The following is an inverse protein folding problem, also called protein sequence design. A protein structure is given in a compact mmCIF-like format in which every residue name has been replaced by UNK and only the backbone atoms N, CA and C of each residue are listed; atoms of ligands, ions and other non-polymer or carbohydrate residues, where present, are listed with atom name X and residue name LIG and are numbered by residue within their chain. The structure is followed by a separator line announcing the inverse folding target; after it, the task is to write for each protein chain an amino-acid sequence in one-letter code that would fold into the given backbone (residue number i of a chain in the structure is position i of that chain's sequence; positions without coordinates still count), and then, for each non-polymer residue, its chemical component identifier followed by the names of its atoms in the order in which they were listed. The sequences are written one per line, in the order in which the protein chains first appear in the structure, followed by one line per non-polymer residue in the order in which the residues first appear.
data_IF_309849922308
#
_entry.id   IF_309849922308
#
_cell.length_a   1.000
_cell.length_b   1.000
_cell.length_c   1.000
_cell.angle_alpha   90.00
_cell.angle_beta   90.00
_cell.angle_gamma   90.00
#
_symmetry.space_group_name_H-M   'P 1'
#
loop_
_entity.id
_entity.type
_entity.pdbx_description
1 polymer ?
#
# COMPACT_ATOMS: atom_id res chain seq x y z
N UNK A 1 -28.84 17.23 1.02
CA UNK A 1 -29.21 17.89 0.03
C UNK A 1 -27.54 18.25 -0.68
N UNK A 2 -27.08 18.35 -1.76
CA UNK A 2 -25.83 18.45 -2.41
C UNK A 2 -25.98 20.42 -2.38
N UNK A 3 -24.52 21.02 -2.48
CA UNK A 3 -24.91 22.29 -2.50
C UNK A 3 -23.67 22.27 -3.67
N UNK A 4 -23.78 23.15 -4.35
CA UNK A 4 -23.01 23.61 -5.62
C UNK A 4 -22.82 24.93 -5.64
N UNK A 5 -21.00 25.43 -5.37
CA UNK A 5 -20.66 26.57 -5.17
C UNK A 5 -19.79 26.85 -6.89
N UNK A 6 -20.25 27.39 -7.67
CA UNK A 6 -19.36 27.75 -8.98
C UNK A 6 -19.86 29.54 -9.67
N UNK A 7 -18.73 30.46 -9.83
CA UNK A 7 -19.64 31.41 -10.62
C UNK A 7 -20.32 31.57 -11.49
N UNK A 8 -20.01 30.22 -12.39
CA UNK A 8 -20.62 30.44 -13.98
C UNK A 8 -21.71 29.61 -14.01
N UNK A 9 -22.84 30.33 -14.16
CA UNK A 9 -24.62 30.00 -14.57
C UNK A 9 -24.52 28.70 -15.13
N UNK A 10 -24.01 28.89 -16.26
CA UNK A 10 -23.77 27.53 -17.35
C UNK A 10 -23.42 25.98 -16.36
N UNK A 11 -22.55 26.01 -16.14
CA UNK A 11 -21.67 25.20 -15.01
C UNK A 11 -22.65 24.72 -13.78
N UNK A 12 -23.54 25.71 -13.00
CA UNK A 12 -24.22 25.09 -11.53
C UNK A 12 -25.76 24.98 -12.52
N UNK A 13 -26.34 25.05 -13.68
CA UNK A 13 -27.38 24.98 -14.42
C UNK A 13 -27.20 23.07 -14.86
N UNK A 14 -26.12 23.10 -15.16
CA UNK A 14 -25.87 21.81 -16.12
C UNK A 14 -25.88 20.42 -15.13
N UNK A 15 -24.90 20.91 -13.69
CA UNK A 15 -25.01 20.06 -12.35
C UNK A 15 -26.14 20.07 -12.16
N UNK A 16 -27.10 21.29 -11.36
CA UNK A 16 -28.14 21.01 -11.17
C UNK A 16 -29.45 20.29 -11.79
N UNK A 17 -29.24 20.38 -13.47
CA UNK A 17 -29.87 18.92 -13.74
C UNK A 17 -29.69 17.82 -14.39
N UNK A 18 -28.32 17.16 -13.63
CA UNK A 18 -28.18 15.96 -13.69
C UNK A 18 -28.09 15.73 -12.30
N UNK A 19 -27.80 15.90 -11.25
CA UNK A 19 -28.48 15.98 -10.02
C UNK A 19 -28.99 15.23 -9.76
N UNK A 20 -30.34 16.47 -10.28
CA UNK A 20 -31.88 15.95 -10.12
C UNK A 20 -32.23 15.03 -10.87
N UNK A 21 -31.70 15.26 -12.26
CA UNK A 21 -31.85 13.51 -13.01
C UNK A 21 -31.32 11.96 -12.05
N UNK A 22 -30.05 12.61 -11.47
CA UNK A 22 -29.83 11.45 -10.53
C UNK A 22 -30.32 10.86 -9.09
N UNK A 23 -31.44 11.86 -9.30
CA UNK A 23 -32.25 11.65 -7.61
C UNK A 23 -31.80 12.51 -6.63
N UNK A 24 -31.10 13.20 -6.64
CA UNK A 24 -30.44 13.73 -5.80
C UNK A 24 -31.68 15.51 -5.52
N UNK A 25 -31.30 15.95 -4.71
CA UNK A 25 -31.00 17.87 -4.10
C UNK A 25 -30.50 18.77 -4.42
N UNK A 26 -30.20 19.04 -5.19
CA UNK A 26 -29.29 20.29 -5.50
C UNK A 26 -29.35 21.50 -4.99
N UNK A 27 -28.87 22.37 -4.31
CA UNK A 27 -28.93 23.93 -3.85
C UNK A 27 -27.33 24.26 -4.77
N UNK A 28 -27.51 25.80 -5.41
CA UNK A 28 -26.65 26.15 -6.56
C UNK A 28 -26.28 27.61 -5.87
N UNK A 29 -25.48 27.72 -5.68
CA UNK A 29 -25.00 29.37 -5.15
C UNK A 29 -23.91 30.05 -5.99
N UNK A 30 -23.92 31.48 -6.02
CA UNK A 30 -22.81 31.85 -7.38
C UNK A 30 -21.15 32.09 -6.58
N UNK A 31 -21.23 31.99 -5.15
CA UNK A 31 -19.71 32.25 -4.55
C UNK A 31 -19.46 32.00 -3.26
N UNK A 32 -18.31 32.40 -2.52
CA UNK A 32 -18.04 32.26 -1.45
C UNK A 32 -19.28 32.49 -0.17
N UNK A 33 -19.66 33.43 -0.01
CA UNK A 33 -20.49 34.12 0.68
C UNK A 33 -21.77 33.63 0.75
N UNK A 34 -22.16 33.43 -0.24
CA UNK A 34 -23.76 32.86 -0.26
C UNK A 34 -23.65 31.61 -0.12
N UNK A 35 -22.37 30.70 -0.34
CA UNK A 35 -21.52 29.46 0.14
C UNK A 35 -21.90 29.07 1.17
N UNK A 36 -21.20 30.43 2.23
CA UNK A 36 -20.91 29.94 3.48
C UNK A 36 -22.43 30.13 4.67
N UNK A 37 -23.40 31.09 4.14
CA UNK A 37 -24.09 31.32 4.57
C UNK A 37 -25.41 30.05 4.77
N UNK A 38 -25.52 29.68 3.20
CA UNK A 38 -26.06 28.28 3.26
C UNK A 38 -25.17 27.03 4.31
N UNK A 39 -23.80 26.70 4.44
CA UNK A 39 -23.15 26.23 5.01
C UNK A 39 -23.32 26.50 6.46
N UNK A 40 -23.96 27.51 7.13
CA UNK A 40 -23.87 27.94 8.40
C UNK A 40 -25.96 27.39 8.82
N UNK A 41 -26.41 27.75 7.58
CA UNK A 41 -27.80 27.89 8.04
C UNK A 41 -28.49 25.88 7.71
N UNK A 42 -27.72 25.94 6.85
CA UNK A 42 -28.30 24.37 6.24
C UNK A 42 -26.84 23.36 6.35
N UNK A 43 -27.42 22.14 7.02
CA UNK A 43 -26.70 21.10 6.45
C UNK A 43 -26.63 19.98 5.51
N UNK A 44 -25.53 20.55 4.75
CA UNK A 44 -25.48 19.85 3.10
C UNK A 44 -24.78 18.58 3.37
N UNK A 45 -25.42 17.42 3.17
CA UNK A 45 -24.36 16.34 2.78
C UNK A 45 -23.51 15.98 2.04
N UNK A 46 -23.44 17.17 0.71
CA UNK A 46 -22.29 16.80 0.29
C UNK A 46 -22.14 18.22 -0.20
N UNK A 47 -20.58 19.09 -0.73
CA UNK A 47 -20.39 20.02 -1.57
C UNK A 47 -19.19 19.75 -2.86
N UNK A 48 -20.27 20.51 -3.86
CA UNK A 48 -19.20 20.77 -5.17
C UNK A 48 -18.55 21.91 -5.22
N UNK A 49 -17.57 22.25 -5.26
CA UNK A 49 -17.36 23.56 -4.85
C UNK A 49 -15.95 23.71 -6.45
N UNK A 50 -16.14 25.04 -7.12
CA UNK A 50 -14.91 25.35 -8.02
C UNK A 50 -13.84 26.13 -7.10
N UNK A 51 -12.56 25.60 -7.64
CA UNK A 51 -11.09 26.28 -7.32
C UNK A 51 -11.40 27.25 -8.02
N UNK A 52 -12.19 28.16 -8.47
CA UNK A 52 -11.64 29.69 -9.02
C UNK A 52 -12.96 30.28 -9.30
N UNK A 53 -13.07 31.14 -8.39
CA UNK A 53 -14.34 32.25 -8.16
C UNK A 53 -14.37 33.47 -8.76
N UNK A 54 -12.91 34.13 -9.56
CA UNK A 54 -12.75 35.33 -10.19
C UNK A 54 -11.83 34.80 -11.10
N UNK A 55 -11.65 36.01 -12.14
CA UNK A 55 -10.70 35.98 -13.50
C UNK A 55 -9.14 35.49 -12.70
N UNK A 56 -8.84 35.49 -11.84
CA UNK A 56 -7.33 35.21 -10.86
C UNK A 56 -7.47 33.80 -11.09
N UNK A 57 -6.94 32.53 -12.12
CA UNK A 57 -6.69 31.25 -11.65
C UNK A 57 -5.73 30.79 -10.86
N UNK A 58 -5.63 31.49 -9.73
CA UNK A 58 -4.74 31.02 -8.88
C UNK A 58 -5.35 29.90 -7.90
N UNK A 59 -6.70 29.62 -7.62
CA UNK A 59 -7.34 28.88 -7.14
C UNK A 59 -6.77 28.63 -5.50
N UNK A 60 -6.44 29.92 -5.04
CA UNK A 60 -6.25 30.24 -3.76
C UNK A 60 -7.48 30.12 -2.87
N UNK A 61 -8.69 30.78 -3.74
CA UNK A 61 -10.13 31.71 -3.25
C UNK A 61 -11.00 30.29 -2.63
N UNK A 62 -10.47 29.21 -3.63
CA UNK A 62 -11.14 27.71 -3.31
C UNK A 62 -10.51 27.33 -2.31
N UNK A 63 -9.22 27.08 -1.95
CA UNK A 63 -8.92 26.17 -1.15
C UNK A 63 -9.60 27.36 0.63
N UNK A 64 -9.28 28.54 0.76
CA UNK A 64 -9.89 29.40 1.64
C UNK A 64 -11.12 29.17 1.84
N UNK A 65 -11.71 29.46 0.83
CA UNK A 65 -13.36 28.64 1.05
C UNK A 65 -13.84 27.27 1.59
N UNK A 66 -12.60 26.46 1.12
CA UNK A 66 -12.65 25.13 1.72
C UNK A 66 -12.47 24.42 3.11
N UNK A 67 -11.17 25.54 3.91
CA UNK A 67 -10.66 25.69 5.11
C UNK A 67 -11.63 26.41 5.87
N UNK A 68 -12.47 27.51 5.07
CA UNK A 68 -13.86 28.01 6.23
C UNK A 68 -14.37 27.10 6.37
N UNK A 69 -15.05 26.18 5.26
CA UNK A 69 -16.16 25.25 5.06
C UNK A 69 -16.00 24.13 6.90
N UNK A 70 -14.68 23.55 6.25
CA UNK A 70 -14.45 22.76 7.34
C UNK A 70 -14.37 22.75 8.81
N UNK A 71 -14.24 24.52 9.31
CA UNK A 71 -14.11 25.13 10.54
C UNK A 71 -15.47 24.80 10.59
N UNK A 72 -16.68 24.96 10.28
CA UNK A 72 -17.99 24.92 10.44
C UNK A 72 -18.83 23.70 10.43
N UNK A 73 -17.98 22.59 9.53
CA UNK A 73 -18.48 21.31 8.87
C UNK A 73 -17.36 20.40 8.44
N UNK A 74 -16.59 19.88 9.81
CA UNK A 74 -15.70 19.50 9.50
C UNK A 74 -15.69 18.16 8.55
N UNK A 75 -17.05 17.30 8.87
CA UNK A 75 -17.22 15.75 8.47
C UNK A 75 -18.17 16.11 6.97
N UNK A 76 -18.17 17.36 6.43
CA UNK A 76 -19.02 17.24 5.48
C UNK A 76 -17.70 17.05 4.16
N UNK A 77 -18.75 15.82 2.85
CA UNK A 77 -17.17 15.86 1.73
C UNK A 77 -17.93 16.99 1.20
N UNK A 78 -15.92 17.55 0.64
CA UNK A 78 -15.99 18.79 -0.34
C UNK A 78 -15.35 17.85 -1.51
N UNK A 79 -15.95 17.95 -2.73
CA UNK A 79 -15.52 17.43 -4.22
C UNK A 79 -15.36 18.97 -5.08
N UNK A 80 -14.22 19.42 -5.09
CA UNK A 80 -13.34 20.48 -5.78
C UNK A 80 -13.05 19.79 -7.61
N UNK A 81 -13.68 21.10 -7.88
CA UNK A 81 -13.77 21.46 -9.45
C UNK A 81 -12.89 21.82 -10.24
N UNK A 82 -12.13 22.07 -10.81
CA UNK A 82 -10.79 22.33 -11.30
C UNK A 82 -10.50 22.77 -12.76
N UNK A 83 -10.27 23.50 -13.36
CA UNK A 83 -9.45 23.53 -15.11
C UNK A 83 -8.76 22.50 -15.04
N UNK A 84 -8.28 22.06 -16.49
CA UNK A 84 -7.52 21.75 -17.37
C UNK A 84 -6.17 22.23 -16.54
N UNK A 85 -4.95 21.66 -15.98
CA UNK A 85 -3.60 22.42 -15.70
C UNK A 85 -3.16 22.90 -14.26
N UNK A 86 -4.12 22.56 -13.37
CA UNK A 86 -3.85 23.01 -11.98
C UNK A 86 -4.47 21.96 -11.21
N UNK A 87 -3.25 20.68 -11.65
CA UNK A 87 -3.41 19.29 -10.57
C UNK A 87 -2.85 20.11 -9.16
N UNK A 88 -1.60 20.65 -9.10
CA UNK A 88 -1.03 21.73 -8.04
C UNK A 88 -1.96 22.06 -7.18
N UNK A 89 -3.36 23.18 -7.33
CA UNK A 89 -4.44 23.36 -6.87
C UNK A 89 -5.02 22.50 -6.36
N UNK A 90 -5.29 21.42 -7.06
CA UNK A 90 -6.17 20.08 -6.79
C UNK A 90 -5.29 19.22 -5.33
N UNK A 91 -4.47 19.11 -5.60
CA UNK A 91 -3.18 18.69 -4.31
C UNK A 91 -3.39 19.40 -3.40
N UNK A 92 -2.90 20.78 -2.95
CA UNK A 92 -3.27 21.72 -2.23
C UNK A 92 -4.92 21.88 -1.36
N UNK A 93 -5.96 21.52 -2.28
CA UNK A 93 -7.53 21.55 -2.05
C UNK A 93 -7.37 19.86 -1.46
N UNK A 94 -6.55 18.74 -1.44
CA UNK A 94 -6.56 17.62 -1.15
C UNK A 94 -5.83 17.70 0.65
N UNK A 95 -4.83 18.41 0.13
CA UNK A 95 -4.16 18.73 1.58
C UNK A 95 -5.15 19.25 2.72
N UNK A 96 -5.93 20.10 2.67
CA UNK A 96 -6.88 21.31 2.85
C UNK A 96 -8.09 20.14 3.15
N UNK A 97 -8.53 19.34 2.94
CA UNK A 97 -8.99 18.63 3.76
C UNK A 97 -10.65 17.62 2.31
N UNK A 98 -10.20 18.69 1.23
CA UNK A 98 -11.30 18.23 -0.05
C UNK A 98 -11.51 16.56 -0.07
N UNK A 99 -12.59 15.76 -0.29
CA UNK A 99 -12.81 14.49 -0.54
C UNK A 99 -12.54 13.76 -1.48
N UNK A 100 -12.09 14.79 -2.73
CA UNK A 100 -11.76 14.26 -3.97
C UNK A 100 -12.07 15.22 -5.10
N UNK A 101 -11.14 15.58 -6.11
CA UNK A 101 -11.52 16.55 -7.37
C UNK A 101 -11.49 15.95 -8.37
N UNK A 102 -12.10 16.74 -9.20
CA UNK A 102 -12.66 16.75 -10.80
C UNK A 102 -12.80 17.26 -12.10
N UNK A 103 -11.67 17.23 -13.00
CA UNK A 103 -11.31 18.23 -13.94
C UNK A 103 -12.69 18.69 -14.87
N UNK A 104 -12.69 19.94 -14.98
CA UNK A 104 -13.39 20.28 -15.75
C UNK A 104 -12.78 20.46 -17.57
N UNK A 105 -13.38 19.93 -18.61
CA UNK A 105 -14.94 19.11 -18.19
C UNK A 105 -15.19 17.84 -17.59
N UNK A 106 -15.77 17.49 -16.94
CA UNK A 106 -15.97 16.12 -16.26
C UNK A 106 -16.69 15.02 -17.44
N UNK A 107 -16.33 13.91 -16.76
CA UNK A 107 -17.23 12.95 -17.10
C UNK A 107 -18.55 12.69 -16.25
N UNK A 108 -19.53 12.71 -16.31
CA UNK A 108 -21.09 12.35 -15.87
C UNK A 108 -21.31 11.36 -15.01
N UNK A 109 -20.48 10.06 -15.32
CA UNK A 109 -20.36 9.13 -14.25
C UNK A 109 -19.42 8.89 -13.42
N UNK A 110 -17.93 9.19 -13.62
CA UNK A 110 -17.47 9.55 -12.78
C UNK A 110 -17.43 10.70 -11.75
N UNK A 111 -18.35 11.87 -12.11
CA UNK A 111 -18.96 12.62 -11.02
C UNK A 111 -19.52 11.82 -10.12
N UNK A 112 -20.92 11.31 -10.77
CA UNK A 112 -21.55 10.87 -10.00
C UNK A 112 -21.23 9.53 -9.13
N UNK A 113 -20.27 8.49 -9.91
CA UNK A 113 -19.60 8.02 -8.99
C UNK A 113 -18.81 8.22 -7.62
N UNK A 114 -17.98 9.28 -7.72
CA UNK A 114 -18.05 10.10 -6.89
C UNK A 114 -18.92 11.00 -5.52
N UNK A 115 -19.61 11.19 -5.78
CA UNK A 115 -20.74 11.86 -5.27
C UNK A 115 -21.54 10.92 -4.29
N UNK A 116 -21.62 9.63 -4.56
CA UNK A 116 -22.21 8.18 -4.34
C UNK A 116 -21.41 7.68 -3.27
N UNK A 117 -20.32 8.00 -3.31
CA UNK A 117 -18.91 6.94 -2.95
C UNK A 117 -18.31 8.22 -1.82
N UNK A 118 -18.54 9.37 -1.73
CA UNK A 118 -18.65 10.44 -0.60
C UNK A 118 -19.98 10.51 0.30
N UNK A 119 -20.99 10.18 -0.40
CA UNK A 119 -22.48 10.29 0.53
C UNK A 119 -22.20 8.93 1.12
N UNK A 120 -21.33 7.98 0.80
CA UNK A 120 -21.97 6.71 1.48
C UNK A 120 -20.87 6.73 2.77
N UNK A 121 -20.06 7.26 2.29
CA UNK A 121 -18.60 7.05 3.59
C UNK A 121 -19.22 7.98 4.62
N UNK A 122 -19.70 8.97 4.23
CA UNK A 122 -20.26 9.93 5.69
C UNK A 122 -21.20 9.89 6.16
N UNK A 123 -22.37 8.51 5.62
CA UNK A 123 -23.23 8.09 6.38
C UNK A 123 -22.84 7.20 7.21
N UNK A 124 -21.95 5.94 6.62
CA UNK A 124 -21.11 5.21 7.79
C UNK A 124 -20.02 6.17 8.66
N UNK A 125 -19.62 7.07 8.71
CA UNK A 125 -19.05 7.69 9.75
C UNK A 125 -19.80 7.86 10.83
N UNK A 126 -21.32 8.18 10.72
CA UNK A 126 -22.23 8.50 11.84
C UNK A 126 -22.42 7.68 12.08
N UNK A 127 -22.51 6.12 11.76
CA UNK A 127 -22.72 5.14 12.18
C UNK A 127 -21.62 4.18 13.38
N UNK A 128 -20.63 4.92 12.77
CA UNK A 128 -19.87 3.90 13.72
C UNK A 128 -18.66 4.12 14.40
N UNK A 129 -19.27 4.79 15.14
CA UNK A 129 -18.75 5.48 16.98
C UNK A 129 -18.24 3.97 17.57
N UNK A 130 -18.82 2.99 17.60
CA UNK A 130 -18.70 2.04 18.20
C UNK A 130 -17.77 1.02 17.76
N UNK A 131 -16.77 0.71 18.82
CA UNK A 131 -15.54 -0.06 18.50
C UNK A 131 -15.94 -1.41 18.04
N UNK A 132 -15.53 -1.59 16.91
CA UNK A 132 -16.06 -2.98 16.22
C UNK A 132 -14.88 -4.12 16.96
N UNK A 133 -15.98 -5.11 17.61
CA UNK A 133 -14.91 -6.32 18.58
C UNK A 133 -14.82 -7.59 17.57
N UNK A 134 -14.33 -8.21 17.48
CA UNK A 134 -13.36 -9.42 16.56
C UNK A 134 -14.59 -10.70 16.09
N UNK A 135 -15.71 -10.71 17.31
CA UNK A 135 -16.39 -11.52 16.91
C UNK A 135 -17.59 -11.34 16.43
N UNK A 136 -17.66 -9.89 15.81
CA UNK A 136 -18.93 -8.82 15.53
C UNK A 136 -18.83 -8.82 14.26
N UNK A 137 -17.41 -8.50 13.74
CA UNK A 137 -16.86 -8.33 12.39
C UNK A 137 -16.92 -9.74 11.75
N UNK A 138 -16.55 -10.71 12.43
CA UNK A 138 -16.47 -12.16 11.65
C UNK A 138 -17.56 -12.76 11.14
N UNK A 139 -19.02 -11.68 12.33
CA UNK A 139 -20.16 -12.39 11.82
C UNK A 139 -20.95 -11.32 10.67
N UNK A 140 -20.38 -10.40 10.58
CA UNK A 140 -21.23 -9.76 9.81
C UNK A 140 -20.37 -9.57 8.21
N UNK A 141 -18.91 -9.39 8.30
CA UNK A 141 -17.92 -9.34 7.34
C UNK A 141 -17.00 -10.55 6.92
N UNK A 142 -16.47 -11.13 5.75
CA UNK A 142 -15.92 -12.03 5.42
C UNK A 142 -14.78 -11.77 5.60
N UNK A 143 -13.82 -12.00 7.19
CA UNK A 143 -12.34 -11.44 7.72
C UNK A 143 -11.76 -12.87 7.93
N UNK A 144 -12.52 -14.02 7.78
CA UNK A 144 -11.89 -15.42 8.31
C UNK A 144 -10.46 -15.68 7.77
N UNK A 145 -10.34 -14.83 6.70
CA UNK A 145 -8.80 -15.68 6.30
C UNK A 145 -7.46 -14.12 7.18
N UNK A 146 -8.16 -13.58 8.06
CA UNK A 146 -7.33 -12.26 8.42
C UNK A 146 -7.59 -12.90 9.81
N UNK A 147 -5.78 -13.18 10.47
CA UNK A 147 -5.83 -13.58 11.73
C UNK A 147 -5.03 -12.78 12.78
N UNK A 148 -5.99 -12.88 14.09
CA UNK A 148 -5.23 -11.55 14.86
C UNK A 148 -6.93 -10.84 15.53
N UNK A 149 -6.02 -10.12 16.65
CA UNK A 149 -6.89 -9.30 17.48
C UNK A 149 -6.39 -8.08 18.27
N UNK A 150 -5.47 -7.34 18.11
CA UNK A 150 -4.59 -6.75 18.20
C UNK A 150 -5.96 -5.33 17.98
N UNK A 151 -5.66 -4.39 18.60
CA UNK A 151 -6.44 -2.87 18.94
C UNK A 151 -6.21 -2.28 17.31
N UNK A 152 -4.76 -2.39 16.87
CA UNK A 152 -4.33 -1.83 15.44
C UNK A 152 -4.93 -2.25 14.23
N UNK A 153 -5.44 -3.94 14.69
CA UNK A 153 -5.46 -4.65 13.03
C UNK A 153 -7.14 -4.40 13.77
N UNK A 154 -7.89 -3.98 14.41
CA UNK A 154 -9.11 -3.97 14.80
C UNK A 154 -9.63 -2.53 14.05
N UNK A 155 -8.92 -1.43 14.30
CA UNK A 155 -8.76 -0.27 13.49
C UNK A 155 -9.17 -0.17 12.48
N UNK A 156 -8.05 -0.75 11.91
CA UNK A 156 -8.18 -1.41 10.12
C UNK A 156 -9.23 -2.12 9.67
N UNK A 157 -9.40 -2.84 10.24
CA UNK A 157 -10.60 -3.78 9.63
C UNK A 157 -11.97 -3.11 10.11
N UNK A 158 -12.01 -1.88 10.99
CA UNK A 158 -13.41 -1.24 10.96
C UNK A 158 -13.19 -0.27 10.30
N UNK A 159 -12.19 0.03 9.48
CA UNK A 159 -11.79 1.30 8.57
C UNK A 159 -12.14 0.59 7.15
N UNK A 160 -11.86 -0.94 6.75
CA UNK A 160 -12.18 -1.97 5.53
C UNK A 160 -13.68 -2.30 5.61
N UNK A 161 -14.36 -2.47 6.41
CA UNK A 161 -15.82 -2.83 6.89
C UNK A 161 -16.71 -1.24 6.29
N UNK A 162 -16.30 0.20 6.82
CA UNK A 162 -16.67 0.96 6.51
C UNK A 162 -16.53 1.46 4.57
N UNK A 163 -15.51 1.15 4.23
CA UNK A 163 -14.89 1.27 2.76
C UNK A 163 -15.27 0.35 1.75
N UNK A 164 -15.61 -1.20 2.45
CA UNK A 164 -15.63 -2.22 1.49
C UNK A 164 -17.01 -2.06 0.88
N UNK A 165 -18.47 -1.63 1.58
CA UNK A 165 -19.67 -1.56 0.36
C UNK A 165 -19.50 -0.32 -0.51
N UNK A 166 -18.43 0.61 -0.06
CA UNK A 166 -18.55 1.61 -1.51
C UNK A 166 -17.70 1.28 -2.69
N UNK A 167 -17.67 1.89 -3.83
CA UNK A 167 -16.68 2.23 -4.94
C UNK A 167 -15.34 3.03 -4.98
N UNK A 168 -14.92 3.73 -3.77
CA UNK A 168 -13.81 3.95 -3.46
C UNK A 168 -12.47 3.55 -4.04
N UNK A 169 -11.73 4.39 -4.69
CA UNK A 169 -10.47 4.08 -4.98
C UNK A 169 -9.65 3.52 -3.26
N UNK A 170 -8.81 2.38 -3.12
CA UNK A 170 -8.27 2.22 -2.17
C UNK A 170 -6.64 2.24 -2.08
N UNK A 171 -5.99 2.78 -1.32
CA UNK A 171 -4.24 2.96 -1.32
C UNK A 171 -4.19 1.95 0.05
N UNK A 172 -3.98 1.14 -0.11
CA UNK A 172 -3.06 0.22 1.00
C UNK A 172 -1.77 0.16 1.19
N UNK A 173 -1.31 0.80 2.61
CA UNK A 173 0.34 0.88 2.45
C UNK A 173 0.95 0.31 3.93
N UNK A 174 2.05 -0.21 4.03
CA UNK A 174 2.54 -0.60 5.04
C UNK A 174 3.69 -1.77 4.49
N UNK A 175 4.56 -2.31 5.49
CA UNK A 175 5.46 -3.15 5.11
C UNK A 175 5.46 -4.25 4.25
N UNK A 176 6.70 -4.58 3.67
CA UNK A 176 6.52 -6.02 2.96
C UNK A 176 6.17 -7.27 4.09
N UNK A 177 5.36 -8.16 3.57
CA UNK A 177 4.67 -9.47 4.55
C UNK A 177 3.82 -8.92 5.53
N UNK A 178 3.07 -7.55 5.43
CA UNK A 178 2.16 -7.35 6.73
C UNK A 178 0.75 -7.87 6.53
N UNK A 179 0.18 -7.99 4.74
CA UNK A 179 -0.91 -9.11 4.76
C UNK A 179 -1.53 -7.72 3.71
N UNK A 180 -1.28 -7.16 3.11
CA UNK A 180 -1.74 -6.09 2.39
C UNK A 180 -2.97 -6.99 1.45
N UNK A 181 -2.58 -8.07 0.70
CA UNK A 181 -3.46 -8.70 -0.18
C UNK A 181 -4.49 -9.32 0.47
N UNK A 182 -4.42 -9.21 1.70
CA UNK A 182 -5.46 -10.42 2.19
C UNK A 182 -6.25 -9.45 2.60
N UNK A 183 -6.21 -8.02 2.76
CA UNK A 183 -7.21 -6.90 3.32
C UNK A 183 -7.69 -6.41 1.87
N UNK A 184 -7.05 -6.32 0.76
CA UNK A 184 -7.30 -6.24 -0.48
C UNK A 184 -8.57 -7.36 -0.91
N UNK A 185 -8.62 -8.35 -0.80
CA UNK A 185 -9.06 -9.47 -0.41
C UNK A 185 -10.63 -9.41 0.12
N UNK A 186 -10.37 -9.00 1.50
CA UNK A 186 -11.28 -8.49 2.33
C UNK A 186 -12.36 -7.54 1.90
N UNK A 187 -11.54 -6.12 1.01
CA UNK A 187 -12.92 -5.15 0.93
C UNK A 187 -13.46 -5.79 -0.76
N UNK A 188 -12.84 -6.28 -1.02
CA UNK A 188 -13.61 -6.90 -2.69
C UNK A 188 -14.51 -8.03 -1.84
N UNK A 189 -14.16 -9.17 -1.09
CA UNK A 189 -15.42 -10.09 -0.09
C UNK A 189 -16.44 -9.45 0.25
N UNK A 190 -16.33 -8.25 0.59
CA UNK A 190 -17.46 -7.47 1.59
C UNK A 190 -18.22 -6.31 0.88
N UNK A 191 -17.41 -5.80 -0.64
CA UNK A 191 -18.36 -5.09 -1.73
C UNK A 191 -19.70 -5.62 -2.05
N UNK A 192 -20.46 -4.67 -2.83
CA UNK A 192 -21.26 -5.06 -3.80
C UNK A 192 -20.78 -5.89 -4.96
N UNK A 193 -19.51 -5.88 -5.15
CA UNK A 193 -18.30 -6.36 -6.67
C UNK A 193 -18.32 -7.66 -5.95
N UNK A 194 -18.48 -8.25 -5.02
CA UNK A 194 -17.79 -9.89 -3.81
C UNK A 194 -18.23 -10.75 -5.20
N UNK A 195 -19.06 -11.06 -6.01
CA UNK A 195 -19.34 -12.23 -6.94
C UNK A 195 -18.75 -11.45 -8.35
N UNK A 196 -18.24 -10.54 -8.21
CA UNK A 196 -17.61 -9.74 -9.95
C UNK A 196 -15.89 -10.62 -9.46
N UNK A 197 -15.61 -10.51 -11.20
CA UNK A 197 -13.66 -11.09 -10.97
C UNK A 197 -12.97 -10.04 -10.21
N UNK A 198 -12.25 -10.36 -9.08
CA UNK A 198 -10.98 -10.13 -8.38
C UNK A 198 -9.62 -10.46 -9.27
N UNK A 199 -9.09 -9.28 -9.74
CA UNK A 199 -7.64 -9.79 -10.43
C UNK A 199 -6.46 -8.77 -10.06
N UNK A 200 -6.04 -10.02 -9.54
CA UNK A 200 -4.79 -9.59 -8.86
C UNK A 200 -3.58 -9.38 -10.15
N UNK A 201 -2.82 -8.13 -9.79
CA UNK A 201 -1.23 -7.84 -10.74
C UNK A 201 -0.83 -7.35 -9.65
N UNK A 202 0.59 -8.22 -9.85
CA UNK A 202 1.94 -7.31 -9.11
C UNK A 202 2.46 -7.02 -9.93
N UNK A 203 2.94 -5.42 -9.96
CA UNK A 203 3.72 -4.69 -10.58
C UNK A 203 4.76 -4.55 -10.49
N UNK A 204 5.81 -4.86 -9.53
CA UNK A 204 6.64 -5.15 -9.17
C UNK A 204 7.69 -5.74 -10.08
N UNK A 205 8.66 -5.09 -10.52
CA UNK A 205 10.03 -5.22 -11.52
C UNK A 205 9.51 -5.79 -12.91
N UNK A 206 7.90 -5.36 -13.89
CA UNK A 206 7.71 -5.32 -15.20
C UNK A 206 8.02 -3.94 -16.03
N UNK A 207 8.75 -4.30 -17.13
CA UNK A 207 9.04 -3.63 -17.69
C UNK A 207 7.75 -3.29 -18.22
N UNK A 208 8.15 -1.89 -19.26
CA UNK A 208 6.97 -1.38 -19.74
C UNK A 208 6.44 -2.04 -21.23
N UNK A 209 6.83 -2.71 -21.79
CA UNK A 209 6.22 -3.71 -22.72
C UNK A 209 5.51 -4.66 -22.11
N UNK A 210 6.32 -5.79 -21.23
CA UNK A 210 5.27 -6.20 -19.90
C UNK A 210 3.99 -5.78 -19.32
N UNK A 211 4.40 -4.68 -19.01
CA UNK A 211 2.87 -4.12 -18.14
C UNK A 211 1.77 -3.63 -19.39
N UNK A 212 2.67 -3.09 -20.69
CA UNK A 212 1.21 -2.72 -21.52
C UNK A 212 0.44 -4.34 -21.77
N UNK A 213 1.15 -5.10 -22.42
CA UNK A 213 0.61 -6.28 -22.94
C UNK A 213 -0.53 -7.08 -21.74
N UNK A 214 0.38 -7.18 -21.04
CA UNK A 214 -0.24 -7.63 -19.32
C UNK A 214 -1.60 -6.69 -19.02
N UNK A 215 -2.15 -5.85 -19.04
CA UNK A 215 -2.55 -4.85 -18.46
C UNK A 215 -3.54 -4.49 -19.69
N UNK A 216 -3.78 -3.78 -20.84
CA UNK A 216 -4.15 -3.45 -22.01
C UNK A 216 -4.65 -5.13 -22.95
N UNK A 217 -3.68 -6.07 -23.00
CA UNK A 217 -4.03 -7.19 -23.69
C UNK A 217 -2.93 -6.72 -25.12
N UNK A 218 -3.15 -7.25 -25.75
CA UNK A 218 -2.73 -7.66 -27.21
C UNK A 218 -3.44 -8.45 -28.41
N UNK A 219 -3.57 -8.19 -29.64
CA UNK A 219 -3.80 -8.62 -30.37
C UNK A 219 -2.19 -9.34 -31.53
N UNK A 220 -2.78 -10.29 -31.81
CA UNK A 220 -1.61 -11.54 -33.01
C UNK A 220 -1.01 -10.42 -33.45
N UNK A 221 0.55 -10.16 -34.02
CA UNK A 221 1.14 -9.70 -34.79
C UNK A 221 1.49 -8.03 -34.14
N UNK A 222 0.60 -7.86 -33.01
CA UNK A 222 1.09 -6.24 -32.61
C UNK A 222 2.45 -5.92 -32.03
N UNK A 223 3.39 -6.57 -31.62
CA UNK A 223 4.85 -6.77 -31.56
C UNK A 223 5.56 -7.74 -31.99
N UNK A 224 6.87 -8.23 -32.26
CA UNK A 224 7.65 -9.07 -32.43
C UNK A 224 7.05 -10.60 -31.75
N UNK A 225 6.64 -10.61 -30.84
CA UNK A 225 6.26 -11.98 -29.56
C UNK A 225 4.99 -12.05 -29.79
N UNK A 226 4.15 -11.37 -30.25
CA UNK A 226 2.80 -11.07 -30.22
C UNK A 226 1.97 -12.56 -31.47
N UNK A 227 2.36 -13.69 -30.41
CA UNK A 227 1.82 -15.19 -31.44
C UNK A 227 0.57 -15.11 -31.58
N UNK A 228 -0.22 -15.10 -30.45
CA UNK A 228 -1.66 -15.08 -29.98
C UNK A 228 -2.59 -13.94 -29.39
N UNK A 229 -3.71 -14.05 -29.90
CA UNK A 229 -4.40 -12.70 -28.64
C UNK A 229 -4.28 -13.05 -27.30
N UNK A 230 -4.01 -11.83 -26.54
CA UNK A 230 -4.01 -12.02 -24.96
C UNK A 230 -5.20 -11.08 -24.41
N UNK A 231 -6.11 -11.44 -24.07
CA UNK A 231 -7.27 -10.29 -22.92
C UNK A 231 -6.32 -9.75 -21.93
N UNK A 232 -6.73 -8.49 -21.90
CA UNK A 232 -6.08 -7.81 -20.85
C UNK A 232 -6.59 -7.27 -19.47
N UNK A 233 -5.63 -7.74 -18.06
CA UNK A 233 -5.75 -7.31 -17.13
C UNK A 233 -7.44 -6.21 -16.72
N UNK A 234 -7.26 -5.41 -17.41
CA UNK A 234 -8.43 -4.11 -17.31
C UNK A 234 -9.91 -4.74 -18.02
N UNK A 235 -9.54 -5.53 -18.72
CA UNK A 235 -10.89 -6.30 -19.66
C UNK A 235 -11.24 -7.77 -18.98
N UNK A 236 -10.05 -7.91 -18.17
CA UNK A 236 -10.62 -9.27 -17.21
C UNK A 236 -11.35 -8.58 -15.93
N UNK A 237 -11.02 -7.43 -15.16
CA UNK A 237 -11.75 -7.19 -13.94
C UNK A 237 -12.85 -6.30 -14.43
N UNK A 238 -13.21 -6.48 -15.22
CA UNK A 238 -14.71 -5.07 -15.84
C UNK A 238 -15.80 -5.88 -14.99
N UNK A 239 -16.43 -4.85 -14.77
CA UNK A 239 -17.48 -4.93 -13.46
C UNK A 239 -17.01 -5.57 -12.06
N UNK A 240 -15.95 -5.92 -11.87
CA UNK A 240 -14.98 -6.27 -10.63
C UNK A 240 -14.30 -4.92 -9.64
N UNK A 241 -13.60 -6.00 -9.66
CA UNK A 241 -12.25 -5.48 -8.90
C UNK A 241 -10.69 -5.57 -9.60
N UNK A 242 -10.07 -4.25 -9.81
CA UNK A 242 -8.56 -4.91 -9.63
C UNK A 242 -7.50 -4.53 -8.84
N UNK A 243 -6.57 -5.08 -8.39
CA UNK A 243 -5.70 -4.96 -7.34
C UNK A 243 -4.79 -4.77 -7.76
N UNK A 244 -3.91 -3.77 -7.38
CA UNK A 244 -2.48 -3.07 -8.49
C UNK A 244 -1.55 -3.68 -6.96
N UNK A 245 -0.99 -3.84 -7.10
CA UNK A 245 0.23 -4.31 -5.84
C UNK A 245 1.83 -3.74 -6.60
N UNK A 246 2.37 -3.40 -5.28
CA UNK A 246 3.85 -2.53 -5.50
C UNK A 246 3.43 -1.57 -6.75
N UNK A 247 2.39 -0.94 -6.31
CA UNK A 247 1.99 0.49 -7.54
C UNK A 247 3.12 1.16 -7.70
N UNK A 248 3.94 1.71 -6.37
CA UNK A 248 5.32 2.38 -6.22
C UNK A 248 6.87 2.08 -7.02
N UNK A 249 6.31 0.63 -7.41
CA UNK A 249 7.61 0.28 -8.68
C UNK A 249 7.14 0.79 -10.02
N UNK A 250 6.17 0.88 -10.42
CA UNK A 250 5.87 1.57 -11.81
C UNK A 250 6.92 2.61 -12.29
N UNK A 251 6.81 2.42 -13.43
CA UNK A 251 7.47 2.98 -14.13
C UNK A 251 7.16 4.38 -14.43
N UNK A 252 7.82 5.86 -14.52
CA UNK A 252 6.37 6.99 -15.27
C UNK A 252 5.71 6.76 -16.01
N UNK A 253 6.52 5.95 -17.47
CA UNK A 253 5.80 6.01 -18.85
C UNK A 253 4.23 5.17 -18.59
N UNK A 254 4.47 3.87 -18.08
CA UNK A 254 3.25 3.42 -17.31
C UNK A 254 2.69 3.95 -16.58
N UNK A 255 2.76 5.07 -15.72
CA UNK A 255 1.96 5.51 -14.94
C UNK A 255 0.94 6.81 -15.30
N UNK A 256 1.35 6.98 -16.45
CA UNK A 256 0.90 8.29 -17.71
C UNK A 256 -0.35 7.11 -18.02
N UNK A 257 -0.37 5.95 -18.54
CA UNK A 257 -1.08 5.12 -19.62
C UNK A 257 -2.26 4.58 -17.91
N UNK A 258 -1.77 4.50 -17.06
CA UNK A 258 -2.45 3.98 -15.80
C UNK A 258 -3.44 4.87 -15.70
N UNK A 259 -2.86 6.05 -15.38
CA UNK A 259 -3.84 7.51 -15.25
C UNK A 259 -4.85 7.39 -15.80
N UNK A 260 -4.92 7.19 -17.93
CA UNK A 260 -5.84 7.68 -18.85
C UNK A 260 -7.00 6.33 -18.25
N UNK A 261 -6.91 5.27 -18.02
CA UNK A 261 -7.57 4.11 -17.74
C UNK A 261 -8.74 4.27 -16.32
N UNK A 262 -7.54 4.89 -15.69
CA UNK A 262 -8.28 5.29 -14.28
C UNK A 262 -9.47 6.67 -14.47
N UNK A 263 -9.14 7.52 -14.92
CA UNK A 263 -9.86 8.95 -15.07
C UNK A 263 -10.83 8.54 -16.97
N UNK A 264 -10.34 8.05 -17.40
CA UNK A 264 -11.53 7.87 -18.99
C UNK A 264 -12.59 6.45 -18.95
N UNK A 265 -12.17 5.54 -17.77
CA UNK A 265 -12.71 4.44 -18.16
C UNK A 265 -12.52 3.16 -19.32
N UNK A 266 -11.78 3.64 -19.98
CA UNK A 266 -11.29 3.48 -21.16
C UNK A 266 -10.08 3.04 -21.87
N UNK A 267 -10.08 2.04 -22.41
CA UNK A 267 -8.46 1.48 -22.67
C UNK A 267 -8.17 1.24 -24.42
N UNK A 268 -7.20 1.03 -25.20
CA UNK A 268 -7.05 0.12 -26.20
C UNK A 268 -6.01 -0.89 -26.11
N UNK A 269 -6.44 -1.90 -26.54
CA UNK A 269 -5.91 -3.14 -26.83
C UNK A 269 -4.59 -3.23 -28.13
N UNK A 270 -3.40 -3.18 -27.54
CA UNK A 270 -2.53 -3.57 -28.07
C UNK A 270 -2.62 -3.96 -29.30
N UNK A 271 -2.32 -3.37 -30.82
CA UNK A 271 -2.69 -3.26 -32.11
C UNK A 271 -4.08 -3.78 -32.68
N UNK A 272 -4.85 -2.85 -31.89
CA UNK A 272 -6.31 -2.20 -31.67
C UNK A 272 -6.81 -0.90 -31.43
N UNK A 273 -7.16 -0.16 -32.41
CA UNK A 273 -7.32 1.19 -32.10
C UNK A 273 -8.62 1.51 -31.57
N UNK A 274 -9.66 0.69 -31.32
CA UNK A 274 -10.93 0.75 -31.14
C UNK A 274 -11.07 1.23 -29.30
N UNK A 275 -11.61 2.21 -28.82
CA UNK A 275 -11.32 2.66 -27.37
C UNK A 275 -12.25 1.29 -26.61
N UNK A 276 -12.04 0.60 -25.85
CA UNK A 276 -12.94 0.08 -25.06
C UNK A 276 -13.31 0.30 -23.59
N UNK A 277 -14.38 0.54 -23.29
CA UNK A 277 -14.87 0.79 -21.56
C UNK A 277 -14.63 -0.37 -20.55
N UNK A 278 -14.55 0.23 -19.93
CA UNK A 278 -14.34 -0.91 -18.17
C UNK A 278 -15.18 0.09 -16.99
N UNK A 279 -15.60 -0.75 -16.27
CA UNK A 279 -15.76 -0.23 -15.19
C UNK A 279 -15.29 -1.01 -13.87
N UNK A 280 -14.45 -0.56 -13.45
CA UNK A 280 -13.66 -1.03 -12.37
C UNK A 280 -13.69 -0.77 -10.92
N UNK A 281 -13.49 -1.54 -9.96
CA UNK A 281 -13.03 -0.49 -8.77
C UNK A 281 -11.61 -0.69 -8.36
N UNK A 282 -10.92 0.05 -8.04
CA UNK A 282 -9.52 0.64 -7.86
C UNK A 282 -9.02 -0.23 -6.50
N UNK A 283 -8.07 -1.54 -6.23
CA UNK A 283 -7.24 -0.91 -4.74
C UNK A 283 -6.47 -1.25 -5.07
N UNK A 284 -5.27 -0.04 -4.44
CA UNK A 284 -3.83 -0.44 -4.82
C UNK A 284 -2.99 -0.86 -3.80
N UNK A 285 -2.02 -1.38 -3.75
CA UNK A 285 -0.77 -1.79 -2.75
C UNK A 285 0.75 -1.25 -2.85
N UNK A 286 1.47 -0.74 -1.67
CA UNK A 286 2.78 -0.27 -1.87
C UNK A 286 3.19 -0.55 -0.15
N UNK A 287 4.86 -0.82 -0.18
CA UNK A 287 5.64 -0.44 0.61
C UNK A 287 6.46 0.64 0.67
N UNK A 288 6.48 1.55 -0.44
CA UNK A 288 6.82 2.74 -0.49
C UNK A 288 6.45 3.93 -0.01
N UNK A 289 6.94 5.01 0.21
CA UNK A 289 5.97 6.30 0.66
C UNK A 289 6.34 7.32 -0.87
N UNK A 290 4.91 6.90 -1.55
CA UNK A 290 4.45 7.69 -2.60
C UNK A 290 4.43 9.29 -2.53
N UNK A 291 4.28 9.87 -1.19
CA UNK A 291 4.46 10.74 -1.39
C UNK A 291 6.01 12.12 -1.42
N UNK A 292 6.66 11.11 -0.72
CA UNK A 292 8.04 11.24 -1.08
C UNK A 292 8.50 11.44 -2.39
N UNK A 293 8.17 9.53 -3.23
CA UNK A 293 7.89 9.72 -4.55
C UNK A 293 7.81 10.84 -5.16
N UNK A 294 6.76 11.61 -5.27
CA UNK A 294 5.90 12.28 -5.77
C UNK A 294 7.27 13.93 -5.54
N UNK A 295 7.62 14.18 -4.19
CA UNK A 295 8.08 15.47 -4.33
C UNK A 295 9.83 15.10 -4.67
N UNK A 296 10.29 13.91 -5.06
CA UNK A 296 11.21 13.15 -5.85
C UNK A 296 10.86 13.19 -7.32
N UNK A 297 9.74 13.83 -7.88
CA UNK A 297 9.39 12.84 -9.32
C UNK A 297 9.56 12.05 -9.58
N UNK A 298 9.49 10.80 -9.01
CA UNK A 298 9.24 9.48 -9.48
C UNK A 298 8.38 9.23 -9.74
N UNK A 299 7.06 9.15 -8.75
CA UNK A 299 5.65 9.16 -9.12
C UNK A 299 5.02 10.77 -9.14
N UNK A 300 3.77 10.49 -10.51
CA UNK A 300 3.04 11.19 -10.55
C UNK A 300 2.31 11.55 -9.22
N UNK A 301 1.99 12.72 -9.31
CA UNK A 301 1.12 13.35 -8.40
C UNK A 301 -0.39 13.19 -8.85
N UNK A 302 -0.70 13.17 -9.64
CA UNK A 302 -2.25 13.35 -10.81
C UNK A 302 -2.74 11.50 -10.61
N UNK A 303 -1.85 10.87 -10.51
CA UNK A 303 -1.78 9.23 -10.50
C UNK A 303 -2.27 8.65 -9.06
N UNK A 304 -1.30 9.34 -7.90
CA UNK A 304 -1.32 9.59 -6.27
C UNK A 304 -2.68 9.88 -5.80
N UNK A 305 -3.25 10.48 -6.33
CA UNK A 305 -4.32 11.17 -6.01
C UNK A 305 -5.40 10.82 -6.31
N UNK A 306 -5.78 9.98 -7.68
CA UNK A 306 -6.63 8.81 -8.12
C UNK A 306 -6.98 8.33 -7.65
N UNK A 307 -5.43 7.72 -7.32
CA UNK A 307 -5.72 5.80 -6.51
C UNK A 307 -5.49 5.94 -5.32
N UNK A 308 -5.47 7.07 -4.06
CA UNK A 308 -4.96 7.51 -2.81
C UNK A 308 -6.85 7.97 -2.21
N UNK A 309 -7.86 7.73 -2.89
CA UNK A 309 -8.71 8.22 -2.26
C UNK A 309 -9.16 8.06 -0.74
N UNK A 310 -8.56 7.24 -0.35
CA UNK A 310 -8.77 6.35 0.93
C UNK A 310 -7.41 5.66 0.95
N UNK A 311 -6.65 6.02 2.30
CA UNK A 311 -5.54 4.98 2.71
C UNK A 311 -5.71 4.17 4.04
N UNK A 312 -5.68 2.95 3.51
CA UNK A 312 -5.46 2.33 4.63
C UNK A 312 -3.98 1.48 4.91
N UNK A 313 -3.67 2.27 6.35
CA UNK A 313 -2.27 1.75 6.86
C UNK A 313 -2.12 0.45 7.70
N UNK A 314 -1.27 -0.61 6.87
CA UNK A 314 -1.44 -1.94 8.04
C UNK A 314 -0.26 -1.68 8.94
N UNK A 315 -0.56 -1.79 10.16
CA UNK A 315 0.36 -2.11 11.21
C UNK A 315 1.83 -3.07 11.11
N UNK A 316 2.39 -2.82 11.32
CA UNK A 316 3.75 -3.94 11.24
C UNK A 316 3.88 -5.29 12.38
N UNK A 317 4.58 -6.27 12.14
CA UNK A 317 4.04 -7.30 13.09
C UNK A 317 4.76 -6.50 14.45
N UNK A 318 5.41 -5.86 14.85
CA UNK A 318 6.58 -5.71 15.95
C UNK A 318 5.47 -4.33 16.60
N UNK A 319 4.30 -3.65 16.12
CA UNK A 319 3.15 -2.79 16.56
C UNK A 319 1.93 -3.34 16.94
N UNK A 320 1.90 -4.91 16.56
CA UNK A 320 0.84 -5.64 16.82
C UNK A 320 1.54 -7.25 17.58
N UNK A 321 2.26 -7.06 18.32
CA UNK A 321 2.98 -8.41 18.99
C UNK A 321 2.12 -9.44 19.78
N UNK A 322 0.72 -8.88 20.33
CA UNK A 322 -0.35 -9.78 20.74
C UNK A 322 -1.02 -10.86 19.47
N UNK A 323 -1.01 -10.57 18.46
CA UNK A 323 -1.38 -10.88 17.50
C UNK A 323 -0.48 -12.55 17.06
N UNK A 324 1.06 -12.04 17.38
CA UNK A 324 2.36 -12.77 16.98
C UNK A 324 1.60 -14.58 17.15
N UNK A 325 1.44 -14.67 18.83
CA UNK A 325 1.03 -16.02 19.04
C UNK A 325 0.05 -16.83 18.47
N UNK A 326 -0.80 -15.92 18.28
CA UNK A 326 -2.32 -16.40 17.03
C UNK A 326 -1.86 -16.95 15.84
N UNK A 327 -1.05 -15.98 15.02
CA UNK A 327 -0.81 -15.97 14.16
C UNK A 327 0.67 -17.45 13.68
N UNK A 328 1.49 -17.45 14.82
CA UNK A 328 2.41 -18.51 14.65
C UNK A 328 1.29 -20.44 14.99
N UNK A 329 0.45 -19.92 16.28
CA UNK A 329 -0.39 -21.34 15.82
C UNK A 329 -1.19 -21.65 14.64
N UNK A 330 -1.36 -20.30 13.99
CA UNK A 330 -2.31 -20.95 12.91
C UNK A 330 -1.97 -21.37 11.99
N UNK A 331 0.01 -21.04 11.65
CA UNK A 331 0.84 -21.79 10.72
C UNK A 331 1.00 -22.99 11.26
N UNK A 332 1.32 -23.19 12.39
CA UNK A 332 1.45 -24.64 13.24
C UNK A 332 0.30 -25.32 12.58
N UNK A 333 -1.05 -25.17 12.89
CA UNK A 333 -1.96 -26.08 12.51
C UNK A 333 -2.45 -25.98 11.38
N UNK A 334 -1.94 -25.27 10.32
CA UNK A 334 -1.87 -25.05 8.68
C UNK A 334 -0.86 -26.54 8.38
N UNK A 335 0.36 -26.22 8.84
CA UNK A 335 1.12 -26.64 8.62
C UNK A 335 0.91 -28.61 8.56
N UNK A 336 0.81 -28.46 9.64
CA UNK A 336 0.08 -29.69 10.78
C UNK A 336 -0.52 -30.69 9.68
N UNK A 337 -1.87 -29.34 8.88
CA UNK A 337 -2.88 -30.15 8.49
C UNK A 337 -2.18 -30.70 6.87
N UNK A 338 -1.44 -29.68 6.11
CA UNK A 338 -1.23 -30.10 4.86
C UNK A 338 0.05 -30.85 4.74
N UNK A 339 0.51 -31.51 6.03
CA UNK A 339 1.95 -31.94 5.30
C UNK A 339 1.63 -33.44 6.83
N UNK A 340 0.17 -34.06 6.96
CA UNK A 340 -0.41 -34.96 7.80
C UNK A 340 0.34 -34.66 8.98
N UNK A 341 1.19 -33.97 9.58
CA UNK A 341 1.47 -34.23 10.89
C UNK A 341 1.16 -33.94 12.07
N UNK A 342 1.55 -34.21 13.13
CA UNK A 342 0.69 -34.18 14.28
C UNK A 342 0.64 -33.12 14.82
N UNK A 343 -0.28 -32.46 15.80
CA UNK A 343 -0.71 -30.92 15.64
C UNK A 343 0.66 -30.74 17.02
N UNK A 344 1.40 -29.55 16.46
CA UNK A 344 2.57 -28.87 17.28
C UNK A 344 1.75 -28.09 18.13
N UNK A 345 2.35 -28.15 19.28
CA UNK A 345 2.09 -27.16 20.24
C UNK A 345 3.65 -26.42 20.97
N UNK A 346 3.34 -24.70 21.22
CA UNK A 346 4.56 -23.78 21.84
C UNK A 346 4.40 -23.97 23.11
N UNK A 347 5.57 -23.76 24.11
CA UNK A 347 5.28 -23.61 25.33
C UNK A 347 5.37 -22.43 25.33
N UNK A 348 5.41 -21.64 26.46
CA UNK A 348 5.01 -20.57 27.15
C UNK A 348 6.56 -19.62 26.78
N UNK A 349 7.71 -20.00 26.94
CA UNK A 349 8.76 -20.18 26.44
C UNK A 349 9.24 -19.43 25.14
N UNK A 350 8.56 -20.71 23.97
CA UNK A 350 8.49 -20.56 22.40
C UNK A 350 7.69 -18.69 22.27
N UNK A 351 6.49 -19.14 23.01
CA UNK A 351 5.47 -17.55 22.43
C UNK A 351 6.19 -16.10 22.93
N UNK A 352 6.71 -16.11 24.19
CA UNK A 352 7.03 -14.92 24.51
C UNK A 352 8.50 -14.88 24.09
N UNK A 353 9.07 -15.89 23.55
CA UNK A 353 10.24 -15.36 22.94
C UNK A 353 10.01 -14.75 21.04
N UNK A 354 9.20 -15.73 20.65
CA UNK A 354 8.83 -15.21 19.55
C UNK A 354 7.77 -13.40 19.13
N UNK A 355 7.59 -13.57 20.36
CA UNK A 355 6.67 -12.00 20.69
C UNK A 355 7.38 -10.53 20.63
N UNK A 356 9.27 -11.50 21.27
CA UNK A 356 9.79 -10.30 21.40
C UNK A 356 10.74 -10.17 20.02
N UNK A 357 10.83 -11.25 18.81
CA UNK A 357 11.63 -11.01 17.87
C UNK A 357 10.88 -9.12 17.15
N UNK A 358 11.73 -8.87 16.33
CA UNK A 358 11.67 -7.57 15.52
C UNK A 358 10.40 -8.36 14.18
N UNK A 359 10.74 -8.94 13.74
CA UNK A 359 9.74 -9.31 12.26
C UNK A 359 10.31 -8.66 11.54
N UNK A 360 11.27 -8.00 10.76
CA UNK A 360 11.61 -6.78 9.66
C UNK A 360 10.40 -7.28 8.60
N UNK A 361 10.23 -8.66 8.25
CA UNK A 361 10.00 -9.82 7.08
C UNK A 361 8.15 -9.53 7.71
N UNK A 362 7.88 -8.84 8.55
CA UNK A 362 6.55 -9.10 8.68
C UNK A 362 5.88 -10.53 9.20
N UNK A 363 4.36 -10.91 9.18
CA UNK A 363 3.83 -12.22 8.62
C UNK A 363 4.59 -13.21 8.02
N UNK A 364 5.52 -12.92 6.97
CA UNK A 364 5.62 -13.82 6.06
C UNK A 364 7.44 -14.17 6.24
N UNK A 365 8.25 -13.66 7.32
CA UNK A 365 8.83 -14.05 8.25
C UNK A 365 8.70 -15.19 9.36
N UNK A 366 7.27 -14.53 10.12
CA UNK A 366 7.30 -15.18 11.17
C UNK A 366 6.65 -16.59 10.52
N UNK A 367 5.92 -16.98 9.30
CA UNK A 367 5.32 -17.63 8.66
C UNK A 367 6.74 -18.81 8.62
N UNK A 368 7.79 -18.04 7.93
CA UNK A 368 8.55 -19.06 7.38
C UNK A 368 9.33 -19.59 8.38
N UNK A 369 10.03 -18.78 9.58
CA UNK A 369 9.99 -18.88 10.89
C UNK A 369 9.77 -20.69 11.64
N UNK A 370 8.01 -20.25 11.39
CA UNK A 370 7.66 -21.40 12.24
C UNK A 370 7.39 -22.96 11.37
N UNK A 371 7.12 -22.45 9.92
CA UNK A 371 7.06 -23.74 9.31
C UNK A 371 8.12 -24.34 9.28
N UNK A 372 9.62 -23.29 8.77
CA UNK A 372 10.57 -24.33 9.15
C UNK A 372 10.99 -25.01 10.29
N UNK A 373 10.91 -24.72 11.44
CA UNK A 373 10.94 -24.78 12.68
C UNK A 373 10.08 -26.41 13.23
N UNK A 374 9.23 -26.43 12.30
CA UNK A 374 8.13 -27.42 12.73
C UNK A 374 8.93 -28.35 11.78
N UNK A 375 9.24 -28.29 10.31
CA UNK A 375 9.45 -29.13 9.56
C UNK A 375 10.84 -29.68 9.65
N UNK A 376 12.19 -29.12 10.60
CA UNK A 376 13.34 -29.27 11.04
C UNK A 376 13.64 -29.68 12.26
N UNK A 377 12.38 -29.64 13.24
CA UNK A 377 12.76 -30.40 14.77
C UNK A 377 11.84 -31.40 14.79
N UNK A 378 11.06 -31.78 14.24
CA UNK A 378 10.03 -33.21 13.80
C UNK A 378 9.56 -33.16 15.58
N UNK A 379 9.24 -32.11 16.16
CA UNK A 379 9.16 -32.25 17.78
C UNK A 379 7.45 -31.68 17.34
N UNK A 380 6.33 -31.97 18.61
CA UNK A 380 5.20 -31.92 18.83
C UNK A 380 5.04 -30.72 19.77
N UNK A 381 6.34 -30.41 20.55
CA UNK A 381 5.89 -29.38 21.42
C UNK A 381 7.24 -28.54 21.62
N UNK A 382 7.42 -27.63 20.91
CA UNK A 382 8.31 -26.35 20.71
C UNK A 382 8.84 -25.35 21.71
N UNK A 383 10.00 -25.28 21.71
CA UNK A 383 10.64 -24.51 23.07
C UNK A 383 11.04 -23.36 22.47
N UNK A 384 12.02 -22.39 23.26
CA UNK A 384 12.48 -20.83 22.57
C UNK A 384 13.60 -21.53 21.78
N UNK A 385 14.46 -22.65 22.19
CA UNK A 385 15.77 -23.10 21.75
C UNK A 385 15.59 -23.79 20.69
N UNK A 386 14.40 -24.15 20.04
CA UNK A 386 13.91 -24.78 18.61
C UNK A 386 14.07 -23.83 17.36
N UNK A 387 13.38 -22.32 17.88
CA UNK A 387 13.26 -21.06 17.34
C UNK A 387 14.69 -20.63 17.23
N UNK A 388 15.43 -19.90 18.37
CA UNK A 388 16.93 -19.90 18.48
C UNK A 388 17.83 -20.01 17.85
N UNK A 389 18.32 -21.74 17.40
CA UNK A 389 19.06 -22.68 15.69
C UNK A 389 18.47 -21.53 14.55
N UNK A 390 17.21 -21.48 14.60
CA UNK A 390 16.64 -20.96 13.29
C UNK A 390 16.78 -19.43 13.01
N UNK A 391 16.91 -18.42 13.63
CA UNK A 391 17.05 -17.41 13.92
C UNK A 391 18.83 -16.81 13.12
N UNK A 392 19.63 -17.72 14.34
CA UNK A 392 21.12 -17.24 13.76
C UNK A 392 21.53 -17.56 12.19
N UNK A 393 20.70 -18.65 11.42
CA UNK A 393 20.67 -19.37 10.51
C UNK A 393 20.14 -17.83 9.51
N UNK A 394 19.15 -17.19 9.48
CA UNK A 394 18.82 -16.33 8.86
C UNK A 394 19.56 -15.25 8.97
N UNK A 395 20.62 -14.42 10.03
CA UNK A 395 21.32 -13.37 9.99
C UNK A 395 22.63 -13.30 9.46
N UNK A 396 22.64 -14.37 8.53
CA UNK A 396 24.08 -14.87 8.11
C UNK A 396 24.25 -14.08 6.41
N UNK A 397 23.40 -13.33 6.57
CA UNK A 397 23.77 -12.20 5.01
C UNK A 397 23.91 -10.46 5.51
N UNK A 398 24.01 -9.97 7.09
CA UNK A 398 24.50 -8.79 7.39
C UNK A 398 25.33 -9.06 8.15
N UNK A 399 26.95 -9.46 7.86
CA UNK A 399 27.54 -8.97 8.86
C UNK A 399 27.81 -7.95 9.43
N UNK A 400 26.93 -7.67 10.65
CA UNK A 400 27.51 -6.09 11.67
C UNK A 400 28.66 -6.56 11.71
N UNK A 401 29.68 -5.29 10.72
CA UNK A 401 30.76 -5.00 11.13
C UNK A 401 30.67 -4.25 12.67
N UNK A 402 31.04 -4.76 13.45
CA UNK A 402 31.16 -4.00 14.35
C UNK A 402 31.43 -2.39 14.41
N UNK A 403 30.88 -1.86 15.17
CA UNK A 403 31.00 -0.15 15.62
C UNK A 403 32.17 0.01 15.66
N UNK A 404 33.36 -0.89 16.45
CA UNK A 404 34.50 -0.29 15.95
C UNK A 404 35.67 -0.26 15.22
N UNK A 405 34.70 -0.77 13.67
CA UNK A 405 35.63 -0.79 12.34
C UNK A 405 35.33 0.71 11.30
N UNK A 406 34.20 1.31 11.81
CA UNK A 406 33.94 2.17 10.93
C UNK A 406 35.11 3.44 11.41
N UNK A 407 35.57 3.85 10.29
CA UNK A 407 37.16 4.62 10.19
C UNK A 407 38.41 4.41 10.25
N UNK A 408 38.39 2.75 9.98
CA UNK A 408 39.65 2.28 9.72
C UNK A 408 40.21 1.99 8.34
N UNK A 409 41.33 2.16 8.02
CA UNK A 409 42.20 1.81 6.70
C UNK A 409 42.27 0.60 6.32
N UNK A 410 42.17 0.36 4.96
CA UNK A 410 42.36 -1.32 4.77
C UNK A 410 43.28 -2.24 5.71
N UNK A 411 44.52 -1.25 5.47
CA UNK A 411 45.93 -1.93 6.14
C UNK A 411 45.31 -1.69 7.65
N UNK A 412 44.81 -1.04 8.33
CA UNK A 412 44.52 -1.30 9.40
C UNK A 412 43.40 -2.81 9.63
N UNK A 413 42.41 -2.51 8.99
CA UNK A 413 41.71 -3.79 9.54
C UNK A 413 42.15 -5.01 8.97
N UNK A 414 43.42 -5.01 8.04
CA UNK A 414 43.81 -6.34 7.46
C UNK A 414 44.93 -6.66 9.15
N UNK A 415 45.87 -5.77 9.12
CA UNK A 415 46.39 -5.70 10.50
C UNK A 415 45.73 -6.44 11.81
N UNK A 416 44.38 -6.19 12.03
CA UNK A 416 43.95 -6.04 13.33
C UNK A 416 43.15 -7.73 12.82
N UNK A 417 43.15 -8.13 12.03
CA UNK A 417 42.53 -9.45 11.27
C UNK A 417 43.04 -10.44 11.16
N UNK A 418 45.16 -10.27 11.07
CA UNK A 418 45.84 -11.30 11.16
C UNK A 418 46.18 -11.25 12.86
N UNK A 419 46.14 -10.20 13.44
CA UNK A 419 46.28 -10.13 14.88
C UNK A 419 45.47 -11.09 15.72
N UNK A 420 44.13 -10.72 15.71
CA UNK A 420 42.91 -11.94 15.41
C UNK A 420 43.06 -13.07 15.45
N UNK A 421 43.73 -13.99 14.22
CA UNK A 421 44.20 -14.93 13.59
C UNK A 421 44.84 -15.41 14.73
N UNK A 422 46.25 -14.71 14.93
CA UNK A 422 47.22 -15.27 15.75
C UNK A 422 47.07 -15.41 17.00
N UNK A 423 46.44 -15.10 17.90
CA UNK A 423 45.70 -15.08 19.16
C UNK A 423 44.64 -16.18 19.13
N UNK A 424 43.91 -16.05 18.25
CA UNK A 424 42.83 -17.19 17.76
C UNK A 424 43.57 -18.97 17.40
N UNK A 425 44.80 -18.84 17.07
CA UNK A 425 45.58 -20.23 16.87
C UNK A 425 47.10 -19.93 17.34
N UNK A 426 46.80 -19.75 18.57
CA UNK A 426 48.38 -19.93 19.77
C UNK A 426 49.54 -19.17 18.83
N UNK A 427 49.33 -18.63 17.61
CA UNK A 427 50.77 -18.35 17.31
C UNK A 427 51.25 -18.99 16.28
N UNK A 428 50.40 -20.29 15.79
CA UNK A 428 51.10 -21.15 14.63
C UNK A 428 50.44 -20.44 12.85
N UNK A 429 51.63 -20.03 12.75
CA UNK A 429 51.64 -19.41 11.54
C UNK A 429 50.97 -20.40 10.03
N UNK A 430 51.19 -21.52 10.12
CA UNK A 430 50.75 -22.54 9.20
C UNK A 430 49.26 -22.37 9.40
N UNK A 431 48.41 -22.75 10.83
CA UNK A 431 47.04 -22.51 11.06
C UNK A 431 46.23 -21.19 10.37
N UNK A 432 47.31 -20.12 10.91
CA UNK A 432 46.65 -18.42 10.74
C UNK A 432 46.74 -18.40 9.30
N UNK A 433 47.35 -18.72 8.60
CA UNK A 433 47.56 -18.48 6.53
C UNK A 433 46.77 -19.21 6.35
N UNK A 434 46.12 -20.60 6.75
CA UNK A 434 45.44 -21.37 6.30
C UNK A 434 43.75 -20.56 6.83
N UNK A 435 43.12 -20.02 7.49
CA UNK A 435 42.19 -19.60 7.85
C UNK A 435 42.46 -18.06 7.26
N UNK A 436 43.56 -17.06 6.76
CA UNK A 436 43.41 -16.24 6.11
C UNK A 436 42.93 -16.39 4.35
N UNK A 437 43.42 -17.52 4.04
CA UNK A 437 43.24 -18.10 2.86
C UNK A 437 44.21 -17.16 1.82
N UNK A 438 45.38 -17.21 2.42
CA UNK A 438 46.37 -16.77 2.16
C UNK A 438 48.01 -17.22 2.52
N UNK A 439 48.65 -18.10 1.34
CA UNK A 439 49.78 -18.20 1.51
C UNK A 439 50.99 -18.14 3.06
N UNK A 440 51.72 -18.85 3.31
CA UNK A 440 52.23 -18.94 4.58
C UNK A 440 53.40 -17.34 4.24
N UNK A 441 53.93 -17.59 2.68
CA UNK A 441 54.75 -16.49 2.41
C UNK A 441 54.08 -15.30 2.43
N UNK A 442 52.89 -15.06 1.94
CA UNK A 442 52.20 -13.92 1.96
C UNK A 442 52.32 -13.44 3.58
N UNK A 443 51.83 -14.56 4.39
CA UNK A 443 51.51 -13.84 5.88
C UNK A 443 52.99 -13.38 6.29
N UNK A 444 54.57 -13.64 6.12
CA UNK A 444 55.14 -13.29 6.48
C UNK A 444 55.33 -12.05 6.34
N UNK A 445 55.48 -11.24 4.56
CA UNK A 445 55.47 -10.47 3.95
C UNK A 445 54.58 -9.39 5.04
N UNK A 446 53.01 -9.60 5.71
CA UNK A 446 52.20 -8.54 5.88
C UNK A 446 52.76 -8.22 7.37
N UNK A 447 53.19 -9.45 7.87
CA UNK A 447 53.87 -9.80 9.82
C UNK A 447 54.75 -8.59 9.41
N UNK A 448 55.70 -8.38 8.32
CA UNK A 448 57.23 -7.43 8.29
C UNK A 448 56.33 -5.94 7.93
N UNK A 449 55.15 -6.22 7.28
CA UNK A 449 54.99 -4.54 6.69
C UNK A 449 54.14 -4.08 7.53
N UNK A 450 54.05 -4.79 9.06
CA UNK A 450 52.81 -4.32 10.04
C UNK A 450 53.63 -4.57 11.17
N UNK A 451 54.75 -4.75 10.99
CA UNK A 451 55.76 -4.79 12.52
C UNK A 451 55.17 -5.38 13.74
N UNK A 452 54.73 -7.05 13.27
CA UNK A 452 54.07 -7.81 13.87
C UNK A 452 55.23 -8.69 14.33
N UNK A 453 55.60 -8.97 15.63
CA UNK A 453 57.01 -9.95 16.22
C UNK A 453 56.20 -11.19 15.99
N UNK A 454 57.56 -12.02 15.29
CA UNK A 454 56.94 -13.45 15.16
C UNK A 454 57.75 -14.17 16.48
N UNK A 455 57.26 -14.62 17.48
CA UNK A 455 57.56 -15.17 18.36
C UNK A 455 58.66 -16.81 17.41
N UNK A 456 59.87 -17.07 17.91
CA UNK A 456 60.24 -18.40 17.08
C UNK A 456 59.89 -19.39 18.06
#
# INVERSE_FOLDING_TARGET
MILIIDDDAAVRSSLTFLLKRAGFRPEAVPGPKEALEVVRTTAPELILMDMNFTLTTTGEEGIQLLRQVKIFRPDVPVILMTAWGSISLAVQGMQAGAFDFITKPWNNLVLLKSIRTALELSEQKKEANAPLNRSDADHKFHFDKIVGQSAALMDVLGTVSRIAPTNASVLITGESGTGRELIAEAIHANSPRSKEAFVKVNLGGLSQSLFESEMFGHKKGAFTDAYMDRVGRFEMANKGTIFLDEIGDLELSCQVKLLRVLQDQTFEVLGDSRPRKVDIRVVSATNRDLRSMVADRTFREDLFYRINLITVHLPALRERREDIPLLARYFADKQSEVNGLPRVEFSSDAQTYLSRLPFPGNIRELKNLVERTILVSGKTLLDAADFEVHCMNTSGSKSTIPSSLEGLTLDELEKQTILRSLEAHGGNLSHVATALGISRAALYRRLEKYGIPIDK
#
